data_IF_727653159727
#
_entry.id   IF_727653159727
#
_cell.length_a   1.000
_cell.length_b   1.000
_cell.length_c   1.000
_cell.angle_alpha   90.00
_cell.angle_beta   90.00
_cell.angle_gamma   90.00
#
_symmetry.space_group_name_H-M   'P 1'
#
loop_
_entity.id
_entity.type
_entity.pdbx_description
1 polymer ?
#
# COMPACT_ATOMS: atom_id res chain seq x y z
N UNK A 1 -27.39 3.39 8.08
CA UNK A 1 -27.34 4.26 6.44
C UNK A 1 -26.40 3.76 6.03
N UNK A 2 -27.08 4.41 5.00
CA UNK A 2 -26.38 3.40 3.19
C UNK A 2 -24.92 4.22 3.51
N UNK A 3 -24.22 3.58 3.04
CA UNK A 3 -22.88 4.41 2.99
C UNK A 3 -22.93 5.02 1.66
N UNK A 4 -22.55 6.11 1.44
CA UNK A 4 -22.11 7.31 0.44
C UNK A 4 -20.99 6.96 -0.91
N UNK A 5 -20.93 5.78 -0.97
CA UNK A 5 -19.65 4.99 -1.80
C UNK A 5 -19.98 3.59 -2.30
N UNK A 6 -19.50 3.37 -3.20
CA UNK A 6 -19.67 1.66 -3.47
C UNK A 6 -18.53 0.97 -2.70
N UNK A 7 -19.05 -0.18 -2.74
CA UNK A 7 -18.12 -1.34 -1.79
C UNK A 7 -17.39 -2.34 -2.83
N UNK A 8 -16.05 -1.64 -3.03
CA UNK A 8 -15.31 -2.57 -4.38
C UNK A 8 -15.19 -3.71 -4.13
N UNK A 9 -15.15 -5.02 -5.40
CA UNK A 9 -15.33 -6.28 -5.30
C UNK A 9 -16.45 -7.01 -4.83
N UNK A 10 -17.70 -6.77 -4.89
CA UNK A 10 -18.80 -7.43 -4.54
C UNK A 10 -19.91 -6.81 -4.88
N UNK A 11 -20.70 -7.24 -5.23
CA UNK A 11 -22.12 -7.14 -5.06
C UNK A 11 -22.58 -6.05 -4.30
N UNK A 12 -23.23 -4.73 -4.95
CA UNK A 12 -23.70 -3.85 -3.90
C UNK A 12 -25.03 -4.29 -3.45
N UNK A 13 -25.72 -5.33 -3.80
CA UNK A 13 -27.20 -5.39 -3.30
C UNK A 13 -26.60 -6.55 -2.71
N UNK A 14 -27.16 -6.71 -1.67
CA UNK A 14 -27.08 -7.28 -0.04
C UNK A 14 -25.58 -7.34 0.65
N UNK A 15 -24.49 -6.64 0.47
CA UNK A 15 -23.17 -5.83 0.91
C UNK A 15 -23.53 -6.02 2.55
N UNK A 16 -22.56 -6.70 2.91
CA UNK A 16 -22.61 -6.51 4.75
C UNK A 16 -21.28 -5.90 4.68
N UNK A 17 -21.10 -4.71 4.71
CA UNK A 17 -19.82 -4.19 5.07
C UNK A 17 -19.70 -4.39 6.91
N UNK A 18 -18.41 -3.76 7.39
CA UNK A 18 -18.15 -3.36 8.57
C UNK A 18 -16.90 -2.62 8.72
N UNK A 19 -17.57 -1.92 9.71
CA UNK A 19 -16.84 -0.77 10.39
C UNK A 19 -14.93 -1.53 10.80
N UNK A 20 -14.12 -0.72 10.14
CA UNK A 20 -12.59 -0.85 11.02
C UNK A 20 -12.65 0.76 11.20
N UNK A 21 -11.41 0.17 12.63
CA UNK A 21 -11.21 1.36 13.53
C UNK A 21 -9.86 1.14 13.01
N UNK A 22 -9.40 -0.13 13.18
CA UNK A 22 -7.84 0.15 13.22
C UNK A 22 -7.02 -1.24 12.73
N UNK A 23 -5.87 -1.10 13.15
CA UNK A 23 -5.29 -2.51 12.73
C UNK A 23 -3.41 -2.35 13.61
N UNK A 24 -2.92 -3.12 14.41
CA UNK A 24 -1.94 -3.47 14.88
C UNK A 24 -1.10 -4.94 14.50
N UNK A 25 -0.08 -5.21 14.09
CA UNK A 25 0.19 -6.28 13.64
C UNK A 25 -0.20 -6.97 12.74
N UNK A 26 -0.68 -8.41 13.15
CA UNK A 26 -1.75 -9.42 12.27
C UNK A 26 -3.06 -9.12 12.46
N UNK A 27 -3.48 -8.34 13.28
CA UNK A 27 -5.31 -7.81 13.50
C UNK A 27 -5.64 -6.72 13.19
N UNK A 28 -7.10 -6.86 12.62
CA UNK A 28 -7.94 -5.56 12.11
C UNK A 28 -8.94 -5.24 13.35
N UNK A 29 -9.10 -4.25 13.58
CA UNK A 29 -9.59 -3.55 14.81
C UNK A 29 -11.16 -3.15 14.11
N UNK A 30 -12.16 -3.86 14.90
CA UNK A 30 -13.67 -3.72 13.96
C UNK A 30 -14.43 -3.08 14.79
N UNK A 31 -15.86 -2.33 14.75
CA UNK A 31 -17.03 -2.07 15.86
C UNK A 31 -17.45 -3.20 16.40
N UNK A 32 -16.88 -4.74 16.40
CA UNK A 32 -17.72 -5.67 16.77
C UNK A 32 -16.50 -6.75 17.12
N UNK A 33 -15.51 -6.11 17.40
CA UNK A 33 -14.50 -6.88 17.88
C UNK A 33 -12.71 -6.55 16.88
N UNK A 34 -11.79 -7.68 17.28
CA UNK A 34 -10.76 -7.81 16.84
C UNK A 34 -10.53 -9.30 15.62
N UNK A 35 -10.26 -9.08 14.08
CA UNK A 35 -10.44 -9.86 13.47
C UNK A 35 -8.93 -10.02 13.11
N UNK A 36 -8.63 -11.65 13.33
CA UNK A 36 -7.42 -11.91 12.69
C UNK A 36 -6.79 -11.82 10.98
N UNK A 37 -6.26 -11.38 10.52
CA UNK A 37 -6.26 -10.92 9.08
C UNK A 37 -5.12 -11.87 8.43
N UNK A 38 -5.62 -12.99 8.03
CA UNK A 38 -4.65 -14.17 7.69
C UNK A 38 -4.04 -13.75 6.00
N UNK A 39 -4.96 -12.95 5.14
CA UNK A 39 -4.31 -12.75 3.85
C UNK A 39 -3.75 -11.20 4.06
N UNK A 40 -3.20 -10.65 4.55
CA UNK A 40 -2.32 -9.32 4.89
C UNK A 40 -3.25 -8.41 4.02
N UNK A 41 -4.51 -8.46 3.93
CA UNK A 41 -5.41 -8.30 3.42
C UNK A 41 -5.19 -8.28 1.90
N UNK A 42 -5.05 -7.96 0.97
CA UNK A 42 -5.26 -8.83 -0.67
C UNK A 42 -3.81 -8.65 -0.62
N UNK A 43 -2.63 -9.29 -0.08
CA UNK A 43 -1.15 -9.46 -0.34
C UNK A 43 -0.55 -8.29 0.30
N UNK A 44 -1.27 -7.26 0.40
CA UNK A 44 -0.11 -5.78 0.21
C UNK A 44 0.37 -5.57 1.63
N UNK A 45 0.04 -6.28 3.23
CA UNK A 45 0.36 -5.48 4.13
C UNK A 45 1.24 -6.09 5.26
N UNK A 46 2.31 -6.80 4.31
CA UNK A 46 2.90 -8.04 4.59
C UNK A 46 3.91 -7.81 6.08
N UNK A 47 4.26 -6.61 6.06
CA UNK A 47 4.93 -6.50 7.59
C UNK A 47 4.17 -6.09 8.61
N UNK A 48 2.10 -6.37 8.46
CA UNK A 48 1.29 -6.12 9.50
C UNK A 48 1.47 -4.65 9.30
N UNK A 49 0.16 -4.67 10.36
CA UNK A 49 -0.97 -3.19 9.94
C UNK A 49 -0.21 -2.44 11.34
N UNK A 50 -0.47 -1.09 10.87
CA UNK A 50 0.11 -0.01 11.80
C UNK A 50 1.63 -0.31 12.18
N UNK A 51 2.81 -0.54 10.70
CA UNK A 51 4.02 -0.96 11.36
C UNK A 51 4.39 0.11 11.92
N UNK A 52 5.09 0.67 13.13
CA UNK A 52 5.18 1.87 13.13
C UNK A 52 6.75 2.22 12.28
N UNK A 53 8.00 1.70 11.98
CA UNK A 53 8.79 2.31 10.93
C UNK A 53 8.42 2.51 9.69
N UNK A 54 7.06 1.94 9.01
CA UNK A 54 6.82 2.80 7.69
C UNK A 54 5.97 3.89 7.88
N UNK A 55 4.98 4.07 9.53
CA UNK A 55 4.31 5.32 9.51
C UNK A 55 4.99 6.42 9.86
N UNK A 56 6.29 6.10 10.64
CA UNK A 56 7.70 6.91 10.90
C UNK A 56 7.52 7.62 9.90
N UNK A 57 8.46 7.03 8.95
CA UNK A 57 9.60 7.26 7.49
C UNK A 57 8.22 7.87 6.77
N UNK A 58 7.54 7.43 6.44
CA UNK A 58 6.11 8.23 5.74
C UNK A 58 5.58 9.24 6.13
N UNK A 59 5.42 9.43 7.31
CA UNK A 59 5.51 11.03 7.82
C UNK A 59 6.59 12.07 7.94
N UNK A 60 7.69 11.42 8.12
CA UNK A 60 8.94 12.33 7.93
C UNK A 60 8.78 12.81 6.50
N UNK A 61 8.82 11.91 5.40
CA UNK A 61 8.92 12.18 4.22
C UNK A 61 8.02 13.20 3.29
N UNK A 62 6.79 13.28 4.03
CA UNK A 62 5.77 13.70 4.33
C UNK A 62 5.62 15.23 4.47
N UNK A 63 6.03 15.47 5.45
CA UNK A 63 6.89 16.79 6.39
C UNK A 63 7.71 17.71 5.92
N UNK A 64 8.11 16.58 5.10
CA UNK A 64 9.37 17.36 3.88
C UNK A 64 9.15 17.79 2.82
N UNK A 65 8.75 16.67 2.08
CA UNK A 65 7.71 16.82 0.89
C UNK A 65 7.11 15.47 0.68
N UNK A 66 5.18 15.85 0.39
CA UNK A 66 4.32 14.89 0.16
C UNK A 66 4.61 14.39 -1.41
N UNK A 67 4.89 15.30 -2.80
CA UNK A 67 4.76 14.90 -3.70
C UNK A 67 5.55 15.75 -4.54
N UNK A 68 6.02 14.87 -5.88
CA UNK A 68 7.64 14.95 -7.05
C UNK A 68 7.20 15.46 -7.95
N UNK A 69 7.45 16.37 -8.94
CA UNK A 69 7.02 16.39 -10.44
C UNK A 69 7.61 14.79 -10.86
N UNK A 70 7.04 14.32 -11.67
CA UNK A 70 7.82 13.16 -12.17
C UNK A 70 9.31 12.91 -12.80
N UNK A 71 9.68 14.46 -13.41
CA UNK A 71 11.06 14.68 -14.03
C UNK A 71 12.10 14.76 -13.02
N UNK A 72 11.78 14.65 -11.57
CA UNK A 72 12.67 15.27 -10.69
C UNK A 72 13.29 13.93 -10.09
N UNK A 73 14.57 14.13 -9.62
CA UNK A 73 15.27 13.26 -8.85
C UNK A 73 15.37 13.42 -7.21
N UNK A 74 15.56 12.45 -6.56
CA UNK A 74 15.96 12.85 -5.07
C UNK A 74 16.36 11.69 -4.74
N UNK A 75 16.74 11.52 -3.38
CA UNK A 75 17.79 10.66 -2.69
C UNK A 75 17.22 8.76 -2.66
N UNK A 76 15.95 8.89 -2.11
CA UNK A 76 15.11 8.27 -2.05
C UNK A 76 14.32 6.86 -2.94
N UNK A 77 13.77 7.83 -4.39
CA UNK A 77 13.55 7.54 -5.20
C UNK A 77 14.92 6.87 -5.94
N UNK A 78 16.22 7.29 -6.13
CA UNK A 78 17.63 6.66 -6.39
C UNK A 78 17.66 5.23 -5.18
N UNK A 79 17.87 5.44 -3.99
CA UNK A 79 18.22 4.10 -3.24
C UNK A 79 16.78 3.39 -3.45
N UNK A 80 15.49 3.53 -3.51
CA UNK A 80 14.60 2.32 -3.76
C UNK A 80 14.68 1.42 -4.96
N UNK A 81 15.56 2.23 -6.41
CA UNK A 81 15.67 2.09 -7.65
C UNK A 81 16.74 0.84 -7.26
N UNK A 82 17.85 1.16 -7.01
CA UNK A 82 19.13 0.84 -6.70
C UNK A 82 19.05 -0.61 -5.82
N UNK A 83 17.99 -0.64 -5.03
CA UNK A 83 17.46 -2.00 -3.97
C UNK A 83 16.39 -3.03 -4.85
N UNK A 84 15.77 -2.40 -5.74
CA UNK A 84 15.08 -3.29 -6.73
C UNK A 84 16.04 -3.97 -7.68
N UNK A 85 16.71 -3.18 -8.30
CA UNK A 85 17.81 -3.51 -9.25
C UNK A 85 18.54 -4.76 -8.40
N UNK A 86 18.95 -4.54 -6.98
CA UNK A 86 20.04 -5.58 -6.49
C UNK A 86 19.20 -6.91 -6.28
N UNK A 87 17.55 -6.66 -5.93
CA UNK A 87 16.81 -8.05 -6.25
C UNK A 87 16.60 -8.79 -7.50
N UNK A 88 16.66 -7.90 -9.03
CA UNK A 88 15.98 -8.30 -10.15
C UNK A 88 17.08 -9.45 -10.31
N UNK A 89 16.26 -10.54 -11.50
CA UNK A 89 17.22 -11.23 -12.13
C UNK A 89 18.32 -10.51 -12.89
N UNK A 90 19.19 -11.11 -13.20
CA UNK A 90 20.73 -10.64 -14.41
C UNK A 90 19.70 -9.82 -15.77
N UNK A 91 20.06 -8.50 -15.88
CA UNK A 91 19.73 -8.21 -17.25
C UNK A 91 18.81 -6.64 -17.19
N UNK A 92 18.44 -6.60 -15.81
CA UNK A 92 17.53 -5.47 -15.60
C UNK A 92 18.28 -4.57 -15.39
N UNK A 93 18.31 -2.88 -15.58
CA UNK A 93 19.41 -1.63 -15.23
C UNK A 93 18.61 -0.61 -15.22
N UNK A 94 17.17 -0.72 -15.74
CA UNK A 94 16.14 0.51 -15.21
C UNK A 94 14.93 0.31 -14.50
N UNK A 95 14.39 1.16 -13.43
CA UNK A 95 13.25 0.95 -12.74
C UNK A 95 11.91 1.71 -13.41
N UNK A 96 10.82 1.61 -13.70
CA UNK A 96 9.53 2.68 -13.98
C UNK A 96 8.74 2.41 -12.65
N UNK A 97 8.48 3.44 -11.96
CA UNK A 97 7.95 3.34 -11.22
C UNK A 97 6.25 3.83 -11.28
N UNK A 98 5.40 2.95 -11.21
CA UNK A 98 4.09 2.56 -11.18
C UNK A 98 3.14 2.96 -10.05
N UNK A 99 1.80 3.05 -10.38
CA UNK A 99 0.50 3.65 -8.43
C UNK A 99 0.71 1.94 -8.22
N UNK A 100 0.19 0.98 -9.09
CA UNK A 100 -0.32 -0.06 -8.94
C UNK A 100 -0.09 -1.50 -10.33
N UNK A 101 -0.40 -2.77 -9.62
CA UNK A 101 -0.39 -3.74 -10.80
C UNK A 101 -0.64 -3.60 -11.80
N UNK A 102 -1.94 -3.49 -12.39
CA UNK A 102 -2.42 -2.58 -13.40
C UNK A 102 -1.97 -2.27 -14.35
N UNK A 103 -1.41 -0.78 -13.85
CA UNK A 103 -0.85 -0.04 -14.31
C UNK A 103 0.41 -0.15 -14.67
N UNK A 104 1.32 -1.30 -14.27
CA UNK A 104 2.53 -1.71 -14.31
C UNK A 104 2.50 -2.97 -15.30
N UNK A 105 1.22 -3.47 -15.39
CA UNK A 105 1.55 -4.44 -16.77
C UNK A 105 1.30 -3.55 -18.22
N UNK A 106 0.64 -1.87 -17.69
CA UNK A 106 0.04 -1.47 -18.92
C UNK A 106 1.54 -0.89 -19.78
N UNK A 107 2.39 -0.79 -18.51
CA UNK A 107 3.55 -0.05 -19.36
C UNK A 107 4.78 -1.19 -19.43
N UNK A 108 4.64 -2.70 -19.66
CA UNK A 108 5.71 -3.45 -19.88
C UNK A 108 5.74 -3.85 -21.22
#
# INVERSE_FOLDING_TARGET
MSDPFFHTWQAQRGAKPFELRGGEGVWLETASGRVLDFGALVYQVNPGHGHRRIVDAVSEQAQRLAVAPPNAHYPEKRELAERLLAKAPPGFTKVLFTLGGSDANENA
#
